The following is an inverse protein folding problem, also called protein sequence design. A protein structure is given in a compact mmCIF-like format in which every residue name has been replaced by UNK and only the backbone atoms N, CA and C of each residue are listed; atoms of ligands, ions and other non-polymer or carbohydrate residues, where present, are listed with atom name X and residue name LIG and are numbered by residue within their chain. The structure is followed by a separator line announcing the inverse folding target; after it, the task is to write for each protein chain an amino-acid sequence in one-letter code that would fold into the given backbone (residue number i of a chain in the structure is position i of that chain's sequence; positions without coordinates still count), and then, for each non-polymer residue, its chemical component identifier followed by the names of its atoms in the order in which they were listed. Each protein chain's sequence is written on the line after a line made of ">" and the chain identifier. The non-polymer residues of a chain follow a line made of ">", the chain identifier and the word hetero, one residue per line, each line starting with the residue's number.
data_IF_006265420015
#
_entry.id   IF_006265420015
#
_cell.length_a   1.000
_cell.length_b   1.000
_cell.length_c   1.000
_cell.angle_alpha   90.00
_cell.angle_beta   90.00
_cell.angle_gamma   90.00
#
_symmetry.space_group_name_H-M   'P 1'
#
loop_
_entity.id
_entity.type
_entity.pdbx_description
1 polymer ?
#
# COMPACT_ATOMS: atom_id res chain seq x y z
N UNK A 1 -10.57 0.81 38.27
CA UNK A 1 -10.29 1.13 36.60
C UNK A 1 -9.69 -0.13 36.21
N UNK A 2 -10.62 -1.13 35.36
CA UNK A 2 -9.83 -2.13 34.85
C UNK A 2 -8.54 -1.88 33.34
N UNK A 3 -7.61 -2.05 33.80
CA UNK A 3 -6.54 -1.34 32.60
C UNK A 3 -6.05 -2.83 31.65
N UNK A 4 -6.45 -2.26 30.60
CA UNK A 4 -6.26 -3.31 29.44
C UNK A 4 -5.03 -2.93 28.36
N UNK A 5 -3.90 -3.94 27.65
CA UNK A 5 -3.26 -3.45 27.16
C UNK A 5 -3.10 -4.20 25.82
N UNK A 6 -2.71 -3.43 24.40
CA UNK A 6 -2.93 -4.25 22.90
C UNK A 6 -1.63 -4.24 22.67
N UNK A 7 -1.18 -5.54 22.52
CA UNK A 7 0.36 -5.75 22.30
C UNK A 7 0.21 -5.78 20.41
N UNK A 8 0.34 -5.06 19.54
CA UNK A 8 0.65 -5.51 17.99
C UNK A 8 2.01 -5.89 17.55
N UNK A 9 1.87 -6.80 17.02
CA UNK A 9 2.73 -7.37 16.71
C UNK A 9 3.66 -6.31 15.03
N UNK A 10 4.31 -6.92 14.68
CA UNK A 10 5.03 -6.05 13.10
C UNK A 10 3.59 -5.64 12.48
N UNK A 11 3.27 -4.38 12.65
CA UNK A 11 2.13 -3.39 12.04
C UNK A 11 2.49 -2.99 10.13
N UNK A 12 1.65 -3.40 9.54
CA UNK A 12 1.59 -3.24 8.69
C UNK A 12 0.55 -2.49 7.59
N UNK A 13 0.74 -1.61 6.59
CA UNK A 13 -0.15 -1.77 5.47
C UNK A 13 -0.34 -0.28 5.81
N UNK A 14 -1.52 0.47 4.88
CA UNK A 14 -0.85 1.78 3.99
C UNK A 14 -0.51 2.74 4.63
N UNK A 15 0.18 3.69 4.45
CA UNK A 15 0.66 4.87 5.26
C UNK A 15 -0.20 5.97 4.91
N UNK A 16 -0.27 6.71 6.02
CA UNK A 16 -1.16 8.03 6.44
C UNK A 16 -0.25 9.02 6.21
N UNK A 17 1.02 8.99 6.65
CA UNK A 17 1.66 9.73 7.08
C UNK A 17 2.92 9.86 6.16
N UNK A 18 3.30 10.73 5.17
CA UNK A 18 4.48 11.05 4.71
C UNK A 18 5.64 10.32 4.20
N UNK A 19 6.09 9.71 5.61
CA UNK A 19 7.00 9.34 5.87
C UNK A 19 6.92 7.64 6.12
N UNK A 20 7.95 6.58 5.77
CA UNK A 20 8.25 5.68 5.98
C UNK A 20 8.27 5.50 7.19
N UNK A 21 7.38 4.60 8.13
CA UNK A 21 8.22 3.94 9.42
C UNK A 21 8.90 2.42 9.56
N UNK A 22 9.29 2.55 10.37
CA UNK A 22 10.52 1.51 11.06
C UNK A 22 9.72 -0.35 10.46
N UNK A 23 8.42 -0.68 10.26
CA UNK A 23 8.02 -1.89 10.36
C UNK A 23 7.84 -1.94 8.38
N UNK A 24 7.30 -0.83 8.53
CA UNK A 24 7.62 -0.59 6.39
C UNK A 24 8.76 -0.83 6.15
N UNK A 25 9.57 0.13 6.00
CA UNK A 25 10.98 -0.08 5.97
C UNK A 25 11.49 -1.51 6.38
N UNK A 26 11.54 -2.34 7.55
CA UNK A 26 11.88 -3.92 7.27
C UNK A 26 11.35 -5.10 6.07
N UNK A 27 9.96 -4.51 5.54
CA UNK A 27 9.27 -5.18 4.62
C UNK A 27 9.96 -4.71 2.82
N UNK A 28 9.95 -3.43 2.95
CA UNK A 28 10.13 -2.85 2.11
C UNK A 28 11.60 -3.04 1.36
N UNK A 29 12.75 -3.32 2.21
CA UNK A 29 14.17 -3.71 1.49
C UNK A 29 13.99 -5.15 0.72
N UNK A 30 12.87 -5.87 1.26
CA UNK A 30 12.71 -7.47 0.87
C UNK A 30 11.82 -7.44 -0.57
N UNK A 31 10.95 -6.01 -0.74
CA UNK A 31 9.89 -5.86 -1.72
C UNK A 31 11.03 -4.89 -3.19
N UNK A 32 12.23 -4.41 -2.72
CA UNK A 32 12.70 -3.16 -2.97
C UNK A 32 14.21 -4.85 -4.07
N UNK A 33 14.29 -5.25 -3.33
CA UNK A 33 15.40 -6.29 -3.32
C UNK A 33 17.01 -5.91 -2.96
N UNK A 34 16.72 -4.75 -1.96
CA UNK A 34 18.10 -4.39 -1.03
C UNK A 34 18.23 -5.20 -0.18
N UNK A 35 17.94 -6.42 0.06
CA UNK A 35 18.52 -7.28 0.28
C UNK A 35 18.12 -8.79 -0.25
N UNK A 36 19.53 -9.16 -0.40
CA UNK A 36 19.66 -10.16 -1.22
C UNK A 36 18.90 -11.98 -0.92
N UNK A 37 19.10 -12.06 0.62
CA UNK A 37 18.96 -12.95 0.95
C UNK A 37 17.88 -12.95 2.37
N UNK A 38 16.86 -13.94 2.68
CA UNK A 38 16.32 -13.99 3.60
C UNK A 38 16.82 -14.98 5.60
N UNK A 39 16.77 -13.93 6.17
CA UNK A 39 17.06 -14.85 7.46
C UNK A 39 16.24 -15.94 7.29
N UNK A 40 16.62 -17.25 7.71
CA UNK A 40 15.57 -18.42 8.17
C UNK A 40 14.74 -18.24 9.63
N UNK A 41 14.07 -17.20 9.55
CA UNK A 41 13.02 -16.89 10.77
C UNK A 41 11.64 -16.65 10.38
N UNK A 42 10.73 -16.67 11.34
CA UNK A 42 9.27 -16.30 11.54
C UNK A 42 9.17 -14.95 12.09
N UNK A 43 8.21 -14.38 11.36
CA UNK A 43 7.62 -13.18 12.14
C UNK A 43 6.19 -12.94 11.98
N UNK A 44 5.57 -12.43 13.35
CA UNK A 44 3.94 -12.49 13.18
C UNK A 44 3.74 -10.64 12.63
N UNK A 45 2.50 -11.00 11.84
CA UNK A 45 2.02 -9.55 11.11
C UNK A 45 0.73 -9.24 11.52
N UNK A 46 0.64 -8.05 11.50
CA UNK A 46 -1.09 -7.51 11.70
C UNK A 46 -1.17 -6.08 10.77
N UNK A 47 -2.24 -5.95 9.93
CA UNK A 47 -2.74 -4.79 9.57
C UNK A 47 -2.84 -3.43 10.55
N UNK A 48 -2.07 -1.95 9.86
CA UNK A 48 -2.65 -0.88 10.53
C UNK A 48 -4.36 -0.56 11.21
N UNK A 49 -5.32 -1.11 10.45
CA UNK A 49 -6.19 -1.06 10.84
C UNK A 49 -6.78 -1.50 11.32
N UNK A 50 -6.52 -2.85 11.65
CA UNK A 50 -6.76 -4.05 12.94
C UNK A 50 -6.40 -3.74 14.07
N UNK A 51 -5.04 -3.07 14.08
CA UNK A 51 -4.08 -2.43 15.27
C UNK A 51 -5.36 -1.41 16.15
N UNK A 52 -5.57 -0.47 14.94
CA UNK A 52 -6.89 0.53 15.21
C UNK A 52 -8.00 -0.06 16.03
N UNK A 53 -8.67 -0.80 15.10
CA UNK A 53 -9.92 -1.35 15.68
C UNK A 53 -9.81 -1.88 16.77
N UNK A 54 -9.07 -2.40 17.19
CA UNK A 54 -8.63 -3.50 18.05
C UNK A 54 -8.22 -2.39 19.78
N UNK A 55 -7.80 -1.20 19.34
CA UNK A 55 -7.57 -0.30 20.70
C UNK A 55 -9.03 0.23 20.69
N UNK A 56 -9.99 0.52 19.50
CA UNK A 56 -11.28 1.41 19.77
C UNK A 56 -11.86 -0.24 20.96
N UNK A 57 -12.17 -1.56 20.25
CA UNK A 57 -12.59 -2.08 21.35
C UNK A 57 -12.01 -2.67 22.68
N UNK A 58 -11.32 -2.68 22.45
CA UNK A 58 -10.46 -2.67 24.38
C UNK A 58 -11.11 -1.67 24.93
N UNK A 59 -10.84 -0.43 24.46
CA UNK A 59 -11.30 0.76 25.06
C UNK A 59 -12.57 0.75 25.57
N UNK A 60 -13.87 0.34 24.60
CA UNK A 60 -15.10 0.54 24.79
C UNK A 60 -15.69 -0.52 25.40
N UNK A 61 -15.20 -1.70 25.41
CA UNK A 61 -15.44 -2.84 26.37
C UNK A 61 -15.46 -2.75 27.65
N UNK A 62 -16.27 -2.68 28.56
CA UNK A 62 -15.69 -2.58 29.92
C UNK A 62 -15.45 -3.72 30.83
N UNK A 63 -15.84 -5.07 30.03
CA UNK A 63 -15.35 -6.34 30.73
C UNK A 63 -13.83 -6.65 30.35
N UNK A 64 -13.43 -5.78 29.20
CA UNK A 64 -11.76 -6.20 28.82
C UNK A 64 -10.66 -5.70 29.56
N UNK A 65 -9.92 -6.47 30.25
CA UNK A 65 -8.57 -6.72 30.99
C UNK A 65 -7.53 -7.19 30.68
N UNK A 66 -6.41 -6.85 31.20
CA UNK A 66 -5.08 -7.46 30.90
C UNK A 66 -4.61 -7.31 29.74
N UNK A 67 -3.68 -7.95 29.01
CA UNK A 67 -2.88 -8.43 28.05
C UNK A 67 -3.97 -8.74 26.56
N UNK A 68 -3.49 -8.43 25.41
CA UNK A 68 -4.42 -8.70 24.14
C UNK A 68 -3.00 -8.53 23.08
N UNK A 69 -1.99 -9.93 22.63
CA UNK A 69 -1.26 -9.64 21.33
C UNK A 69 -2.63 -9.27 20.26
N UNK A 70 -2.33 -8.54 19.34
CA UNK A 70 -2.69 -8.12 18.22
C UNK A 70 -1.76 -8.80 17.26
N UNK A 71 -2.13 -9.89 16.27
CA UNK A 71 -1.66 -10.68 15.33
C UNK A 71 -2.52 -11.43 14.39
N UNK A 72 -2.90 -11.49 13.12
CA UNK A 72 -3.68 -12.22 12.41
C UNK A 72 -2.54 -13.81 11.99
N UNK A 73 -1.29 -13.62 11.14
CA UNK A 73 -0.95 -14.46 10.79
C UNK A 73 1.02 -14.56 11.16
N UNK A 74 1.45 -15.62 11.39
CA UNK A 74 2.98 -16.09 11.19
C UNK A 74 3.45 -15.94 10.03
N UNK A 75 4.59 -15.54 9.52
CA UNK A 75 5.14 -16.14 8.33
C UNK A 75 6.36 -16.03 8.01
N UNK A 76 6.85 -17.14 7.32
CA UNK A 76 8.26 -17.72 7.20
C UNK A 76 9.22 -16.32 6.32
N UNK A 77 9.85 -15.68 6.78
CA UNK A 77 10.47 -14.73 5.47
C UNK A 77 10.99 -15.09 3.86
N UNK A 78 11.01 -17.17 4.18
CA UNK A 78 11.67 -17.36 2.61
C UNK A 78 9.95 -18.39 2.35
N UNK A 79 9.40 -18.01 1.98
CA UNK A 79 8.31 -18.87 1.83
C UNK A 79 8.12 -19.09 0.24
N UNK A 80 8.82 -18.43 -0.24
CA UNK A 80 9.44 -19.08 -1.63
C UNK A 80 11.13 -19.65 -2.14
N UNK A 81 11.26 -19.72 -1.20
CA UNK A 81 12.72 -20.06 -1.48
C UNK A 81 13.34 -21.82 -1.10
N UNK A 82 14.07 -22.24 -2.02
CA UNK A 82 14.68 -24.04 -1.86
C UNK A 82 15.48 -23.67 -1.31
N UNK A 83 15.73 -23.53 0.13
CA UNK A 83 16.97 -23.40 1.22
C UNK A 83 17.07 -25.44 2.10
N UNK A 84 18.56 -25.39 2.37
CA UNK A 84 18.61 -26.80 2.25
C UNK A 84 18.72 -26.60 3.82
N UNK A 85 18.30 -25.92 4.80
CA UNK A 85 18.39 -26.11 6.23
C UNK A 85 16.59 -26.03 6.52
N UNK A 86 16.50 -26.67 7.84
CA UNK A 86 15.32 -27.13 8.46
C UNK A 86 15.00 -25.95 8.57
N UNK A 87 13.41 -25.12 8.24
CA UNK A 87 12.74 -24.04 8.37
C UNK A 87 12.20 -23.81 9.30
N UNK A 88 12.66 -22.77 10.54
CA UNK A 88 12.62 -22.24 11.85
C UNK A 88 10.60 -22.77 11.95
N UNK A 89 10.48 -23.02 12.62
CA UNK A 89 9.24 -23.47 13.37
C UNK A 89 8.66 -21.91 14.12
N UNK A 90 7.43 -21.90 13.95
CA UNK A 90 6.44 -20.72 14.26
C UNK A 90 6.47 -20.75 15.41
N UNK A 91 6.25 -20.10 16.62
CA UNK A 91 5.85 -20.10 17.70
C UNK A 91 4.61 -20.23 17.87
N UNK A 92 3.79 -21.04 18.93
CA UNK A 92 2.40 -21.14 19.03
C UNK A 92 1.73 -19.61 20.13
N UNK A 93 1.54 -18.97 19.06
CA UNK A 93 0.42 -17.82 19.66
C UNK A 93 -1.13 -17.92 19.27
N UNK A 94 -1.68 -17.07 19.84
CA UNK A 94 -2.97 -17.79 20.01
C UNK A 94 -3.87 -16.31 19.77
N UNK A 95 -4.53 -16.06 19.29
CA UNK A 95 -5.16 -14.44 18.80
C UNK A 95 -6.63 -14.90 19.56
N UNK A 96 -7.07 -15.97 20.25
CA UNK A 96 -8.33 -15.74 20.30
C UNK A 96 -9.05 -14.57 20.91
N UNK A 97 -8.39 -13.94 22.38
CA UNK A 97 -8.57 -13.59 23.38
C UNK A 97 -9.30 -12.06 22.27
N UNK A 98 -8.61 -11.78 21.32
CA UNK A 98 -8.88 -10.72 20.36
C UNK A 98 -10.08 -10.86 19.52
N UNK A 99 -10.01 -11.96 18.63
CA UNK A 99 -11.16 -12.39 18.14
C UNK A 99 -12.79 -12.62 18.61
N UNK A 100 -12.15 -12.74 19.61
CA UNK A 100 -13.43 -12.75 21.26
C UNK A 100 -14.46 -11.37 20.88
N UNK A 101 -13.43 -10.50 20.70
CA UNK A 101 -13.72 -9.10 20.59
C UNK A 101 -14.56 -8.50 19.16
N UNK A 102 -14.49 -9.55 18.36
CA UNK A 102 -15.24 -9.52 17.12
C UNK A 102 -14.32 -8.68 16.06
N UNK A 103 -13.13 -8.97 16.18
CA UNK A 103 -12.45 -9.15 14.84
C UNK A 103 -12.38 -9.81 13.87
N UNK A 104 -12.56 -9.18 13.18
CA UNK A 104 -12.27 -9.93 11.66
C UNK A 104 -11.13 -9.46 11.28
N UNK A 105 -9.62 -10.30 11.15
CA UNK A 105 -8.79 -9.59 10.70
C UNK A 105 -8.41 -9.31 9.29
N UNK A 106 -7.98 -8.58 8.59
CA UNK A 106 -7.47 -8.75 7.35
C UNK A 106 -6.47 -9.70 6.93
N UNK A 107 -6.67 -10.20 5.95
CA UNK A 107 -5.39 -11.08 5.21
C UNK A 107 -4.06 -10.53 5.74
N UNK A 108 -3.09 -11.06 5.83
CA UNK A 108 -1.73 -9.94 5.66
C UNK A 108 -1.22 -10.49 4.50
N UNK A 109 -1.34 -11.74 3.64
CA UNK A 109 -1.10 -11.44 2.51
C UNK A 109 -1.88 -11.04 1.31
N UNK A 110 -2.79 -10.21 1.71
CA UNK A 110 -3.66 -9.32 0.77
C UNK A 110 -2.52 -7.98 1.00
N UNK A 111 -2.50 -7.32 2.37
CA UNK A 111 -1.94 -6.18 2.69
C UNK A 111 -0.57 -6.36 2.14
N UNK A 112 0.62 -7.51 1.98
CA UNK A 112 1.61 -7.71 1.24
C UNK A 112 1.82 -7.64 -0.17
N UNK A 113 0.74 -8.00 -0.86
CA UNK A 113 0.24 -7.57 -2.25
C UNK A 113 0.20 -6.60 -2.35
N UNK A 114 -0.38 -5.56 -1.52
CA UNK A 114 -1.24 -4.40 -2.06
C UNK A 114 0.39 -3.33 -1.57
N UNK A 115 0.87 -3.77 -0.52
CA UNK A 115 2.19 -3.13 -0.08
C UNK A 115 3.12 -3.12 -1.57
N UNK A 116 3.84 -4.27 -2.30
CA UNK A 116 4.06 -4.44 -3.28
C UNK A 116 3.97 -3.61 -4.33
N UNK A 117 2.65 -3.64 -4.75
CA UNK A 117 2.19 -2.86 -5.93
C UNK A 117 2.56 -1.55 -5.85
N UNK A 118 2.20 -0.44 -4.19
CA UNK A 118 2.49 0.57 -4.19
C UNK A 118 3.94 0.83 -4.34
N UNK A 119 4.91 -0.47 -4.18
CA UNK A 119 6.35 -0.28 -4.32
C UNK A 119 6.50 -0.43 -5.62
N UNK A 120 6.15 -1.03 -6.80
CA UNK A 120 6.43 -0.91 -8.06
C UNK A 120 5.58 0.16 -8.74
N UNK A 121 4.74 0.96 -7.77
CA UNK A 121 4.84 2.23 -8.16
C UNK A 121 6.19 3.02 -8.20
N UNK A 122 6.66 2.93 -6.93
CA UNK A 122 7.98 4.18 -6.40
C UNK A 122 9.30 3.58 -8.11
N UNK A 123 8.69 2.05 -8.51
CA UNK A 123 9.81 1.98 -9.68
C UNK A 123 9.31 2.71 -10.91
N UNK A 124 7.92 3.51 -11.06
CA UNK A 124 7.10 4.36 -11.88
C UNK A 124 8.36 5.55 -12.32
N UNK A 125 9.28 5.29 -13.45
CA UNK A 125 9.73 6.49 -13.42
C UNK A 125 9.19 7.78 -14.21
N UNK A 126 10.08 9.14 -13.25
CA UNK A 126 9.57 10.41 -13.26
C UNK A 126 9.23 10.62 -15.34
N UNK A 127 8.17 11.56 -15.21
CA UNK A 127 7.62 12.13 -16.69
C UNK A 127 9.76 12.19 -17.50
N UNK A 128 10.13 12.64 -17.30
CA UNK A 128 11.76 13.07 -17.62
C UNK A 128 12.53 11.82 -18.09
N UNK A 129 12.67 11.18 -17.35
CA UNK A 129 13.50 9.96 -17.09
C UNK A 129 12.77 8.67 -18.22
N UNK A 130 11.45 8.56 -18.21
CA UNK A 130 10.84 7.75 -18.89
C UNK A 130 10.78 8.52 -20.70
N UNK A 131 11.22 9.85 -20.66
CA UNK A 131 11.36 10.77 -22.43
C UNK A 131 12.65 10.12 -22.94
N UNK A 132 13.71 10.22 -21.66
CA UNK A 132 15.43 9.99 -21.68
C UNK A 132 15.34 8.42 -22.36
N UNK A 133 14.63 7.46 -21.83
CA UNK A 133 14.67 5.94 -22.36
C UNK A 133 13.67 6.08 -23.38
N UNK A 134 12.75 7.43 -24.30
CA UNK A 134 12.43 7.70 -25.55
C UNK A 134 10.92 6.99 -25.54
N UNK A 135 9.94 7.08 -24.33
CA UNK A 135 8.80 6.85 -24.52
C UNK A 135 8.35 8.07 -24.91
N UNK A 136 7.10 8.52 -25.39
CA UNK A 136 6.52 9.51 -25.62
C UNK A 136 5.35 9.98 -24.85
N UNK A 137 5.11 10.97 -24.49
CA UNK A 137 3.58 11.13 -23.84
C UNK A 137 2.52 12.02 -24.85
N UNK A 138 1.16 11.83 -24.80
CA UNK A 138 0.29 11.98 -25.43
C UNK A 138 -1.40 12.10 -24.64
N UNK A 139 -1.75 13.31 -25.18
CA UNK A 139 -3.37 13.30 -24.35
C UNK A 139 -4.31 12.00 -25.17
N UNK A 140 -5.01 11.89 -24.37
CA UNK A 140 -5.75 10.38 -24.91
C UNK A 140 -6.87 11.18 -24.91
N UNK A 141 -7.51 11.36 -26.24
CA UNK A 141 -8.63 12.05 -27.26
C UNK A 141 -10.22 11.82 -26.89
N UNK A 142 -10.67 10.84 -25.89
CA UNK A 142 -11.99 9.86 -25.75
C UNK A 142 -12.57 10.86 -24.85
N UNK A 143 -14.43 10.76 -25.07
CA UNK A 143 -15.13 11.68 -24.82
C UNK A 143 -15.38 11.30 -22.86
N UNK A 144 -15.07 10.17 -22.73
CA UNK A 144 -15.51 9.58 -21.35
C UNK A 144 -14.58 9.92 -19.71
N UNK A 145 -13.68 10.47 -20.12
CA UNK A 145 -13.13 11.48 -18.52
C UNK A 145 -12.15 10.37 -18.21
N UNK A 146 -11.39 10.98 -16.63
CA UNK A 146 -10.46 10.15 -16.51
C UNK A 146 -10.23 8.43 -15.90
N UNK A 147 -11.91 8.02 -16.35
CA UNK A 147 -11.86 6.54 -16.17
C UNK A 147 -11.44 5.87 -17.16
N UNK A 148 -11.21 5.68 -18.20
CA UNK A 148 -10.83 5.04 -19.49
C UNK A 148 -9.29 4.48 -19.19
N UNK A 149 -8.29 4.94 -17.95
CA UNK A 149 -6.97 4.62 -17.56
C UNK A 149 -6.14 4.78 -18.54
N UNK A 150 -4.74 4.69 -18.47
CA UNK A 150 -3.40 4.68 -19.55
C UNK A 150 -3.53 3.99 -20.45
N UNK A 151 -3.04 4.47 -21.45
CA UNK A 151 -3.16 3.20 -22.39
C UNK A 151 -1.50 3.58 -23.16
N UNK A 152 -0.70 2.52 -23.63
CA UNK A 152 0.82 2.26 -24.16
C UNK A 152 0.76 1.66 -25.56
N UNK A 153 0.74 2.73 -26.51
CA UNK A 153 0.82 2.33 -28.63
C UNK A 153 2.30 2.66 -28.77
N UNK A 154 2.42 2.52 -29.65
CA UNK A 154 3.89 2.28 -29.66
C UNK A 154 4.63 3.11 -29.58
N UNK A 155 5.18 3.04 -28.58
CA UNK A 155 6.29 3.48 -27.58
C UNK A 155 5.95 4.97 -27.42
N UNK A 156 4.42 5.33 -27.26
CA UNK A 156 3.60 6.58 -26.85
C UNK A 156 2.51 6.14 -25.59
N UNK A 157 2.68 6.33 -24.31
CA UNK A 157 2.12 6.58 -23.38
C UNK A 157 0.88 7.46 -23.51
N UNK A 158 -0.14 7.52 -23.64
CA UNK A 158 -1.57 7.92 -23.55
C UNK A 158 -2.39 8.06 -22.30
N UNK A 159 -2.24 9.03 -21.76
CA UNK A 159 -2.84 9.72 -20.44
C UNK A 159 -4.19 10.58 -20.41
N UNK A 160 -5.36 10.73 -19.91
CA UNK A 160 -6.22 10.85 -19.73
C UNK A 160 -5.88 12.44 -19.20
N UNK A 161 -6.44 13.54 -19.77
CA UNK A 161 -6.57 15.04 -19.42
C UNK A 161 -6.85 15.36 -18.07
N UNK A 162 -5.60 15.56 -16.93
CA UNK A 162 -6.33 15.98 -15.77
C UNK A 162 -6.54 17.67 -15.56
N UNK A 163 -8.09 18.19 -15.47
CA UNK A 163 -7.71 19.39 -15.37
C UNK A 163 -7.35 19.71 -13.98
N UNK A 164 -6.41 20.66 -13.81
CA UNK A 164 -6.27 20.90 -11.97
C UNK A 164 -7.36 22.38 -11.76
N UNK A 165 -8.23 22.09 -10.74
CA UNK A 165 -8.76 23.47 -9.98
C UNK A 165 -8.71 23.03 -8.60
N UNK A 166 -9.14 24.30 -7.85
CA UNK A 166 -9.08 24.42 -6.49
C UNK A 166 -9.80 23.13 -5.95
N UNK A 167 -10.73 22.68 -6.54
CA UNK A 167 -11.23 21.24 -5.87
C UNK A 167 -10.93 20.20 -6.01
N UNK A 168 -9.53 20.03 -6.80
CA UNK A 168 -9.41 18.58 -7.58
C UNK A 168 -8.64 17.81 -6.32
N UNK A 169 -7.68 18.57 -5.75
CA UNK A 169 -7.02 17.79 -4.40
C UNK A 169 -8.37 17.14 -3.92
N UNK A 170 -9.18 17.97 -3.27
CA UNK A 170 -10.29 17.57 -2.50
C UNK A 170 -11.11 16.27 -2.88
N UNK A 171 -11.73 16.64 -4.40
CA UNK A 171 -12.39 15.19 -4.87
C UNK A 171 -11.64 14.21 -4.88
N UNK A 172 -10.40 14.14 -5.07
CA UNK A 172 -9.53 12.91 -5.62
C UNK A 172 -9.43 12.51 -3.79
N UNK A 173 -9.46 13.18 -2.95
CA UNK A 173 -8.92 12.58 -1.42
C UNK A 173 -10.31 11.49 -1.05
N UNK A 174 -11.68 12.31 -1.54
CA UNK A 174 -12.51 11.86 -0.80
C UNK A 174 -13.28 10.39 -2.27
N UNK A 175 -12.86 10.43 -3.04
CA UNK A 175 -12.58 8.95 -4.41
C UNK A 175 -11.40 8.07 -4.11
N UNK A 176 -10.52 8.17 -2.81
CA UNK A 176 -9.61 7.37 -2.67
C UNK A 176 -9.77 6.78 -1.45
N UNK A 177 -10.46 7.38 -0.73
CA UNK A 177 -11.17 7.00 0.23
C UNK A 177 -11.98 6.37 0.12
N UNK A 178 -13.00 6.35 -1.07
CA UNK A 178 -14.14 5.84 -0.89
C UNK A 178 -13.52 4.73 -1.79
N UNK A 179 -12.96 3.78 -2.61
CA UNK A 179 -12.49 2.91 -2.86
C UNK A 179 -11.49 2.06 -2.06
N UNK A 180 -11.11 2.76 -1.01
CA UNK A 180 -10.25 2.08 0.11
C UNK A 180 -11.39 1.27 0.71
N UNK A 181 -12.29 2.60 1.26
CA UNK A 181 -13.69 1.97 1.88
C UNK A 181 -14.32 0.79 1.67
N UNK A 182 -15.04 0.52 0.18
CA UNK A 182 -15.30 -0.10 -0.38
C UNK A 182 -14.34 -1.50 -0.87
N UNK A 183 -14.96 -2.54 -0.19
CA UNK A 183 -14.28 -3.94 -1.24
C UNK A 183 -14.02 -4.27 -2.25
N UNK A 184 -13.68 -3.36 -3.05
CA UNK A 184 -14.26 -3.28 -4.57
C UNK A 184 -12.11 -4.15 -5.05
N UNK A 185 -12.18 -4.52 -5.88
CA UNK A 185 -11.01 -5.78 -6.60
C UNK A 185 -10.31 -4.46 -7.30
N UNK A 186 -10.16 -3.55 -7.29
CA UNK A 186 -9.84 -2.39 -8.59
C UNK A 186 -9.73 -1.02 -8.20
N UNK A 187 -8.81 -0.15 -7.77
CA UNK A 187 -8.56 0.80 -7.09
C UNK A 187 -8.21 2.26 -8.49
N UNK A 188 -9.36 1.88 -9.54
CA UNK A 188 -8.71 2.98 -10.48
C UNK A 188 -8.55 4.97 -10.24
N UNK A 189 -9.28 5.30 -9.34
CA UNK A 189 -8.30 6.62 -8.89
C UNK A 189 -7.17 6.48 -8.48
N UNK A 190 -7.25 5.85 -7.35
CA UNK A 190 -5.78 5.38 -6.85
C UNK A 190 -4.57 4.98 -7.30
N UNK A 191 -4.45 4.32 -8.33
CA UNK A 191 -3.54 3.83 -9.86
C UNK A 191 -3.38 5.09 -10.31
N UNK A 192 -4.47 5.65 -11.06
CA UNK A 192 -4.31 6.92 -11.57
C UNK A 192 -3.43 8.12 -11.26
N UNK A 193 -3.90 8.87 -9.99
CA UNK A 193 -3.36 9.32 -9.07
C UNK A 193 -1.90 8.66 -8.14
N UNK A 194 -1.42 7.76 -8.20
CA UNK A 194 -0.41 7.21 -7.66
C UNK A 194 0.54 7.07 -9.17
N UNK A 195 0.42 7.14 -10.21
CA UNK A 195 0.78 6.82 -11.62
C UNK A 195 1.57 8.68 -12.04
N UNK A 196 0.00 10.01 -11.89
CA UNK A 196 0.53 10.74 -11.78
C UNK A 196 1.75 11.63 -10.63
N UNK A 197 1.42 11.05 -9.36
CA UNK A 197 2.26 11.15 -8.61
C UNK A 197 4.08 11.02 -9.28
N UNK A 198 4.27 9.55 -9.42
CA UNK A 198 5.58 8.77 -10.03
C UNK A 198 5.46 9.87 -11.19
N UNK A 199 5.26 10.56 -12.29
CA UNK A 199 5.18 11.17 -13.44
C UNK A 199 5.90 12.57 -13.01
N UNK A 200 5.67 13.01 -12.15
CA UNK A 200 5.66 14.12 -11.73
C UNK A 200 6.48 14.80 -10.49
N UNK A 201 7.64 14.84 -10.81
CA UNK A 201 8.97 14.51 -9.40
C UNK A 201 9.23 16.07 -9.26
N UNK A 202 9.46 16.82 -10.44
CA UNK A 202 10.22 17.97 -11.01
C UNK A 202 9.68 19.08 -11.71
N UNK A 203 9.64 20.15 -11.88
CA UNK A 203 9.11 21.19 -12.40
C UNK A 203 9.63 21.09 -14.14
N UNK A 204 10.21 20.31 -14.49
CA UNK A 204 10.67 19.88 -15.76
C UNK A 204 9.53 19.00 -16.21
N UNK A 205 9.52 17.76 -15.03
CA UNK A 205 8.07 17.06 -15.27
C UNK A 205 7.07 17.63 -15.72
N UNK A 206 6.38 18.30 -14.85
CA UNK A 206 5.09 19.33 -15.36
C UNK A 206 5.50 19.93 -16.68
N UNK A 207 6.16 20.19 -17.20
CA UNK A 207 6.26 21.48 -18.23
C UNK A 207 6.47 19.90 -19.59
N UNK A 208 7.30 18.60 -19.60
CA UNK A 208 6.54 17.87 -20.24
C UNK A 208 5.28 17.41 -20.54
N UNK A 209 4.45 17.03 -19.45
CA UNK A 209 3.31 16.58 -19.58
C UNK A 209 2.29 17.98 -20.00
N UNK A 210 2.46 19.00 -19.33
CA UNK A 210 1.83 20.13 -19.85
C UNK A 210 2.36 20.97 -21.43
N UNK A 211 3.11 20.16 -22.05
CA UNK A 211 3.26 20.51 -23.58
C UNK A 211 2.75 18.96 -24.32
N UNK A 212 2.44 18.26 -23.99
CA UNK A 212 1.37 16.87 -23.82
C UNK A 212 0.13 17.42 -24.14
N UNK A 213 -0.30 18.37 -23.33
CA UNK A 213 -1.65 18.72 -22.83
C UNK A 213 -2.75 17.97 -22.02
N UNK A 214 -1.42 17.68 -21.06
CA UNK A 214 -2.18 16.16 -20.49
C UNK A 214 -2.22 16.66 -19.13
N UNK A 215 -1.92 17.90 -18.40
CA UNK A 215 -2.11 18.44 -17.47
C UNK A 215 -2.05 20.09 -18.09
#
# INVERSE_FOLDING_TARGET
>A
MLSACLNPVLVIGSLLQPTVNASTIHILKYLTGSVKTYANSVQAYVHVRDVALAHILVFETPSVSGRYICYERMLHHGECSNEKNPRKQSYKLTNQKIKDLVIEFIPVKQCLESEAKNIKSEFIHSAKELKETGIKFGKQEESYGLFQGVRFEKGMMKIPCLTVVDTTESLFRNLIAYEQCSQRQHLYVTDYITLMDCLINTREDVQILRHCRII
#
